data_IF_921502688882
#
_entry.id   IF_921502688882
#
_cell.length_a   1.000
_cell.length_b   1.000
_cell.length_c   1.000
_cell.angle_alpha   90.00
_cell.angle_beta   90.00
_cell.angle_gamma   90.00
#
_symmetry.space_group_name_H-M   'P 1'
#
loop_
_entity.id
_entity.type
_entity.pdbx_description
1 polymer ?
#
# COMPACT_ATOMS: atom_id res chain seq x y z
N UNK A 1 3.58 -12.67 12.76
CA UNK A 1 2.26 -12.67 12.57
C UNK A 1 2.15 -10.82 12.17
N UNK A 2 3.09 -10.03 12.63
CA UNK A 2 3.36 -8.78 11.68
C UNK A 2 3.72 -8.94 10.17
N UNK A 3 4.90 -9.45 10.33
CA UNK A 3 5.48 -9.85 8.78
C UNK A 3 4.55 -10.44 8.23
N UNK A 4 3.67 -11.28 8.38
CA UNK A 4 2.06 -11.84 7.50
C UNK A 4 1.04 -10.83 7.24
N UNK A 5 1.39 -9.91 8.49
CA UNK A 5 0.32 -8.72 7.98
C UNK A 5 0.57 -8.01 7.29
N UNK A 6 1.93 -7.40 7.28
CA UNK A 6 2.23 -6.51 6.13
C UNK A 6 2.20 -7.26 4.97
N UNK A 7 2.88 -8.42 4.55
CA UNK A 7 3.20 -8.95 3.46
C UNK A 7 1.53 -9.23 2.61
N UNK A 8 0.58 -9.47 3.66
CA UNK A 8 -0.51 -9.71 2.74
C UNK A 8 -1.10 -8.22 2.34
N UNK A 9 -0.79 -7.41 3.37
CA UNK A 9 -1.25 -5.68 2.74
C UNK A 9 -0.69 -5.57 1.40
N UNK A 10 0.77 -5.76 1.29
CA UNK A 10 1.53 -5.17 0.30
C UNK A 10 1.26 -6.70 -1.10
N UNK A 11 1.10 -7.51 -0.99
CA UNK A 11 0.50 -8.18 -2.03
C UNK A 11 -1.07 -7.76 -2.43
N UNK A 12 -1.97 -6.87 -1.28
CA UNK A 12 -3.55 -6.41 -1.65
C UNK A 12 -3.50 -5.32 -2.69
N UNK A 13 -2.15 -4.64 -2.48
CA UNK A 13 -1.84 -3.59 -2.78
C UNK A 13 -1.38 -3.45 -4.51
N UNK A 14 -0.13 -4.57 -4.48
CA UNK A 14 0.39 -4.74 -5.15
C UNK A 14 -0.89 -5.30 -6.75
N UNK A 15 -1.52 -6.07 -6.00
CA UNK A 15 -2.16 -6.64 -6.96
C UNK A 15 -3.53 -5.99 -7.37
N UNK A 16 -3.71 -4.75 -6.68
CA UNK A 16 -4.46 -3.10 -7.74
C UNK A 16 -3.60 -3.04 -7.89
N UNK A 17 -2.44 -2.01 -7.94
CA UNK A 17 -1.76 -1.71 -8.99
C UNK A 17 -1.45 -2.61 -10.15
N UNK A 18 -0.82 -3.77 -10.42
CA UNK A 18 -0.86 -4.83 -11.45
C UNK A 18 -2.32 -4.66 -12.51
N UNK A 19 -3.24 -4.49 -11.87
CA UNK A 19 -5.01 -4.24 -12.49
C UNK A 19 -5.07 -3.05 -12.97
N UNK A 20 -4.55 -2.19 -12.53
CA UNK A 20 -4.73 -0.64 -12.55
C UNK A 20 -3.83 -0.41 -13.86
N UNK A 21 -2.51 -0.97 -13.44
CA UNK A 21 -1.54 -1.03 -14.92
C UNK A 21 -2.27 -1.62 -15.99
N UNK A 22 -3.19 -2.86 -16.17
CA UNK A 22 -3.30 -3.19 -17.43
C UNK A 22 -4.50 -2.97 -17.43
N UNK A 23 -5.15 -1.88 -16.97
CA UNK A 23 -6.33 -1.10 -17.46
C UNK A 23 -6.07 -0.25 -18.43
N UNK A 24 -6.12 0.08 -19.81
CA UNK A 24 -6.09 0.68 -20.50
C UNK A 24 -6.57 2.31 -20.81
N UNK A 25 -7.06 2.88 -19.72
CA UNK A 25 -8.10 3.62 -19.35
C UNK A 25 -7.15 5.30 -19.12
N UNK A 26 -6.15 4.90 -18.57
CA UNK A 26 -4.79 6.09 -18.03
C UNK A 26 -4.40 6.58 -18.69
N UNK A 27 -4.38 8.24 -18.71
CA UNK A 27 -3.86 9.20 -19.69
C UNK A 27 -2.12 8.58 -19.26
N UNK A 28 -1.10 8.58 -20.34
CA UNK A 28 0.16 8.22 -20.22
C UNK A 28 1.02 8.54 -19.44
N UNK A 29 0.68 9.78 -18.65
CA UNK A 29 1.71 10.71 -17.20
C UNK A 29 0.76 9.88 -16.14
N UNK A 30 -0.10 8.93 -15.79
CA UNK A 30 -1.15 8.85 -14.83
C UNK A 30 -0.13 7.32 -15.26
N UNK A 31 -0.18 6.40 -16.42
CA UNK A 31 0.04 5.32 -16.49
C UNK A 31 1.57 4.84 -16.22
N UNK A 32 2.24 6.47 -16.35
CA UNK A 32 3.99 6.18 -15.74
C UNK A 32 3.42 6.38 -13.85
N UNK A 33 3.14 7.30 -13.90
CA UNK A 33 2.83 7.27 -12.06
C UNK A 33 2.77 5.72 -10.96
N UNK A 34 1.55 5.67 -12.12
CA UNK A 34 1.04 3.80 -11.64
C UNK A 34 1.97 2.84 -11.76
N UNK A 35 2.86 2.20 -12.75
CA UNK A 35 3.61 1.42 -12.97
C UNK A 35 4.88 2.05 -12.02
N UNK A 36 5.09 3.37 -11.96
CA UNK A 36 6.43 3.33 -10.50
C UNK A 36 5.91 2.85 -9.25
N UNK A 37 4.94 3.22 -8.94
CA UNK A 37 3.94 2.94 -7.58
C UNK A 37 4.24 1.33 -7.75
N UNK A 38 3.55 0.11 -9.00
CA UNK A 38 3.45 -0.83 -9.19
C UNK A 38 5.00 -1.56 -8.88
N UNK A 39 5.82 -0.84 -9.15
CA UNK A 39 7.41 -1.36 -8.67
C UNK A 39 7.78 -1.33 -7.93
N UNK A 40 7.55 -0.28 -6.89
CA UNK A 40 8.15 0.01 -5.49
C UNK A 40 7.17 -0.79 -4.97
N UNK A 41 5.84 -1.35 -5.05
CA UNK A 41 4.84 -2.20 -4.13
C UNK A 41 5.76 -3.82 -4.57
N UNK A 42 6.43 -4.24 -5.73
CA UNK A 42 7.10 -5.62 -6.05
C UNK A 42 7.94 -5.46 -5.07
N UNK A 43 9.31 -4.48 -5.51
CA UNK A 43 10.34 -4.39 -4.26
C UNK A 43 9.86 -4.31 -3.08
N UNK A 44 8.81 -4.25 -2.55
CA UNK A 44 8.08 -3.91 -0.72
C UNK A 44 8.09 -5.81 -0.41
N UNK A 45 7.15 -6.08 -1.23
CA UNK A 45 6.92 -7.52 -1.66
C UNK A 45 8.02 -8.00 -1.22
N UNK A 46 9.63 -7.81 -2.27
CA UNK A 46 10.56 -8.66 -2.10
C UNK A 46 11.50 -8.71 -0.83
N UNK A 47 11.59 -7.52 -0.15
CA UNK A 47 12.12 -7.21 1.19
C UNK A 47 11.74 -7.83 2.29
N UNK A 48 10.10 -8.07 2.34
CA UNK A 48 9.80 -8.27 3.53
C UNK A 48 9.48 -10.25 3.54
N UNK A 49 9.78 -10.73 2.04
CA UNK A 49 9.46 -12.16 1.90
C UNK A 49 11.30 -12.42 2.37
N UNK A 50 12.00 -11.73 1.96
CA UNK A 50 13.17 -11.89 2.22
C UNK A 50 13.43 -12.16 3.87
N UNK A 51 12.93 -11.24 4.45
CA UNK A 51 12.81 -10.45 5.96
C UNK A 51 12.35 -11.77 6.20
N UNK A 52 11.18 -12.13 5.83
CA UNK A 52 10.34 -13.80 6.58
C UNK A 52 11.50 -15.20 6.35
N UNK A 53 11.35 -15.21 5.35
CA UNK A 53 12.83 -16.10 4.92
C UNK A 53 13.85 -16.45 5.72
N UNK A 54 14.65 -15.32 6.53
CA UNK A 54 15.89 -14.94 7.13
C UNK A 54 15.35 -15.39 8.67
N UNK A 55 13.77 -15.14 9.18
CA UNK A 55 13.25 -15.26 10.19
C UNK A 55 13.15 -16.65 10.17
N UNK A 56 13.53 -17.40 9.49
CA UNK A 56 12.95 -18.95 9.23
C UNK A 56 11.31 -19.20 8.96
N UNK A 57 10.67 -18.06 8.68
CA UNK A 57 8.87 -18.33 8.08
C UNK A 57 8.90 -18.33 7.15
N UNK A 58 7.86 -18.59 6.38
CA UNK A 58 7.15 -18.65 5.02
C UNK A 58 5.88 -17.58 4.70
N UNK A 59 6.59 -17.16 3.89
CA UNK A 59 5.76 -16.02 3.11
C UNK A 59 4.01 -16.56 3.25
N UNK A 60 2.84 -15.57 3.75
CA UNK A 60 1.52 -16.36 3.68
C UNK A 60 1.11 -16.00 2.09
N UNK A 61 -0.21 -16.91 2.25
CA UNK A 61 -0.76 -17.06 0.59
C UNK A 61 -1.03 -15.45 0.20
N UNK A 62 -1.00 -15.10 -1.10
CA UNK A 62 -1.27 -13.84 -2.25
C UNK A 62 -2.96 -13.76 -1.66
N UNK A 63 -3.78 -12.88 -0.74
CA UNK A 63 -5.05 -12.77 -1.52
C UNK A 63 -5.23 -12.27 -3.08
N UNK A 64 -6.40 -13.06 -3.29
CA UNK A 64 -7.74 -12.35 -4.77
C UNK A 64 -8.38 -11.49 -4.29
N UNK A 65 -8.26 -10.05 -4.49
CA UNK A 65 -9.73 -9.06 -4.61
C UNK A 65 -9.39 -9.18 -5.37
N UNK A 66 -11.11 -8.85 -5.44
CA UNK A 66 -12.11 -8.10 -7.11
C UNK A 66 -12.34 -6.56 -6.62
N UNK A 67 -11.60 -5.89 -7.64
CA UNK A 67 -11.57 -4.51 -7.62
C UNK A 67 -12.46 -4.34 -8.85
N UNK A 68 -13.03 -4.95 -9.78
CA UNK A 68 -13.48 -5.00 -10.77
C UNK A 68 -14.47 -3.26 -10.73
N UNK A 69 -15.54 -3.55 -10.02
CA UNK A 69 -16.35 -1.66 -10.21
C UNK A 69 -15.45 -0.89 -9.83
N UNK A 70 -14.47 -0.99 -9.01
CA UNK A 70 -13.80 0.12 -8.56
C UNK A 70 -12.60 0.27 -9.67
N UNK A 71 -12.10 -0.38 -9.98
CA UNK A 71 -11.30 -0.11 -11.56
C UNK A 71 -11.61 -0.14 -12.61
N UNK A 72 -13.56 0.23 -12.65
CA UNK A 72 -14.36 0.43 -13.83
C UNK A 72 -14.73 2.25 -13.81
N UNK A 73 -14.15 3.00 -12.90
CA UNK A 73 -14.74 4.12 -12.32
C UNK A 73 -13.71 5.15 -13.23
N UNK A 74 -14.17 6.33 -12.82
CA UNK A 74 -13.44 6.68 -13.73
C UNK A 74 -12.29 7.25 -13.73
N UNK A 75 -10.99 7.82 -14.75
CA UNK A 75 -9.80 7.55 -14.20
C UNK A 75 -9.30 8.20 -12.23
N UNK A 76 -9.96 9.80 -12.51
CA UNK A 76 -9.74 10.34 -11.40
C UNK A 76 -10.07 9.79 -10.17
N UNK A 77 -11.16 9.07 -9.86
CA UNK A 77 -11.76 8.33 -8.82
C UNK A 77 -10.95 7.54 -9.05
N UNK A 78 -10.53 6.55 -9.40
CA UNK A 78 -9.61 5.04 -9.36
C UNK A 78 -8.35 6.26 -8.89
N UNK A 79 -7.41 6.89 -8.90
CA UNK A 79 -6.66 7.41 -8.22
C UNK A 79 -6.75 7.88 -7.38
N UNK A 80 -7.89 8.47 -7.04
CA UNK A 80 -8.74 8.58 -6.02
C UNK A 80 -8.36 7.89 -4.51
N UNK A 81 -8.47 6.07 -4.96
CA UNK A 81 -9.02 5.32 -4.07
C UNK A 81 -7.63 4.85 -4.41
N UNK A 82 -6.64 4.93 -5.03
CA UNK A 82 -5.10 4.06 -4.97
C UNK A 82 -4.49 5.66 -4.12
N UNK A 83 -4.52 6.68 -4.19
CA UNK A 83 -4.07 7.90 -3.10
C UNK A 83 -4.65 7.49 -1.17
N UNK A 84 -5.82 6.79 -1.23
CA UNK A 84 -6.47 5.91 -0.28
C UNK A 84 -5.83 4.82 0.40
N UNK A 85 -5.35 4.14 -0.69
CA UNK A 85 -4.70 3.02 -0.04
C UNK A 85 -3.51 3.06 0.25
N UNK A 86 -2.51 3.50 -0.48
CA UNK A 86 -1.17 4.32 -0.10
C UNK A 86 -1.13 4.68 1.47
N UNK A 87 -2.01 5.56 1.69
CA UNK A 87 -2.56 6.12 2.97
C UNK A 87 -2.85 5.33 4.68
N UNK A 88 -3.91 4.25 3.64
CA UNK A 88 -3.41 3.03 4.61
C UNK A 88 -2.26 2.46 4.73
N UNK A 89 -1.87 1.84 3.77
CA UNK A 89 -0.67 1.08 3.54
C UNK A 89 0.51 1.65 4.90
N UNK A 90 1.06 3.60 4.49
CA UNK A 90 1.69 3.86 5.95
C UNK A 90 1.34 4.18 6.94
N UNK A 91 -0.27 4.27 6.91
CA UNK A 91 -0.85 4.32 8.65
C UNK A 91 -0.55 2.61 9.46
N UNK A 92 -0.83 1.51 8.23
CA UNK A 92 -0.69 0.32 8.70
C UNK A 92 0.69 0.13 9.52
N UNK A 93 1.61 0.34 8.84
CA UNK A 93 2.88 0.14 9.33
C UNK A 93 3.17 1.02 10.19
N UNK A 94 3.07 1.77 10.36
CA UNK A 94 3.09 2.51 12.13
C UNK A 94 2.33 1.81 13.07
N UNK A 95 1.08 1.61 12.64
CA UNK A 95 -0.05 0.92 13.77
C UNK A 95 0.72 -0.60 14.38
N UNK A 96 1.69 -0.86 13.49
CA UNK A 96 2.61 -2.13 13.93
C UNK A 96 3.87 -1.97 14.44
N UNK A 97 4.14 -0.57 14.73
CA UNK A 97 5.74 -0.04 15.28
C UNK A 97 5.63 -0.93 17.16
N UNK A 98 4.81 -0.27 17.33
CA UNK A 98 4.63 -0.88 19.30
C UNK A 98 4.68 -2.82 19.50
N UNK A 99 4.33 -3.08 18.37
CA UNK A 99 4.64 -4.84 18.54
C UNK A 99 5.98 -5.24 18.14
N UNK A 100 6.29 -4.17 17.48
CA UNK A 100 7.78 -4.82 16.62
C UNK A 100 9.35 -4.90 18.11
N UNK A 101 9.80 -5.96 18.58
CA UNK A 101 10.93 -6.19 19.03
C UNK A 101 12.44 -6.24 18.90
N UNK A 102 12.29 -6.34 17.01
CA UNK A 102 13.36 -6.53 16.64
C UNK A 102 13.83 -5.63 15.57
N UNK A 103 14.63 -4.44 15.70
CA UNK A 103 15.10 -3.94 15.37
C UNK A 103 15.46 -3.28 13.74
N UNK A 104 16.39 -4.71 13.12
CA UNK A 104 16.51 -5.12 11.64
C UNK A 104 14.71 -4.46 11.32
N UNK A 105 13.75 -5.85 11.72
CA UNK A 105 12.79 -5.90 11.54
C UNK A 105 11.77 -4.21 11.35
N UNK A 106 12.19 -3.57 12.45
CA UNK A 106 11.44 -2.22 12.47
C UNK A 106 12.10 -1.33 11.26
N UNK A 107 13.26 -1.69 11.63
CA UNK A 107 14.20 -0.81 10.32
C UNK A 107 13.56 -0.46 8.60
N UNK A 108 13.05 -1.49 8.64
CA UNK A 108 12.01 -2.30 7.04
C UNK A 108 11.39 -1.92 6.92
N UNK A 109 10.37 -1.75 8.72
CA UNK A 109 8.29 -1.56 8.35
C UNK A 109 8.57 0.02 8.35
N UNK A 110 9.44 0.58 8.75
CA UNK A 110 9.57 2.19 9.18
C UNK A 110 10.13 3.12 7.84
N UNK A 111 10.76 2.12 7.07
CA UNK A 111 11.17 2.76 5.69
C UNK A 111 10.50 2.50 4.83
N UNK A 112 9.20 1.14 4.49
CA UNK A 112 7.99 1.47 4.06
C UNK A 112 7.42 2.23 3.81
N UNK A 113 7.25 2.67 5.56
CA UNK A 113 6.10 3.24 6.16
C UNK A 113 6.12 5.12 5.28
N UNK A 114 7.52 5.09 5.07
CA UNK A 114 8.38 6.56 4.96
C UNK A 114 7.50 6.49 3.28
N UNK A 115 7.95 5.22 2.31
CA UNK A 115 7.69 5.40 1.07
C UNK A 115 5.89 5.45 0.62
N UNK A 116 5.68 4.64 1.64
CA UNK A 116 3.93 4.74 1.01
C UNK A 116 3.28 6.19 1.36
N UNK A 117 3.63 6.98 2.67
CA UNK A 117 3.14 8.11 2.91
C UNK A 117 3.84 9.44 1.83
N UNK A 118 4.73 9.03 0.84
CA UNK A 118 5.33 9.84 -0.38
C UNK A 118 4.60 9.25 -1.57
N UNK A 119 3.48 8.23 -1.66
CA UNK A 119 2.91 7.43 -2.65
C UNK A 119 1.20 8.34 -2.41
N UNK A 120 0.88 8.15 -1.60
CA UNK A 120 0.14 8.86 -0.93
C UNK A 120 0.37 10.55 -1.43
N UNK A 121 1.29 10.84 -0.67
CA UNK A 121 1.53 12.35 -1.01
C UNK A 121 1.82 12.97 -2.64
N UNK A 122 2.44 11.98 -3.24
CA UNK A 122 2.16 12.13 -4.78
C UNK A 122 1.30 12.03 -5.29
N UNK A 123 0.10 10.72 -5.20
CA UNK A 123 -1.08 10.73 -5.56
C UNK A 123 -1.72 11.68 -5.67
N UNK A 124 -1.86 12.40 -4.14
CA UNK A 124 -2.92 13.26 -4.40
C UNK A 124 -2.47 14.85 -4.47
N UNK A 125 -0.48 14.76 -5.06
CA UNK A 125 -0.75 16.09 -5.37
C UNK A 125 -0.86 16.27 -7.35
N UNK A 126 -0.95 15.07 -7.64
CA UNK A 126 -1.34 14.51 -9.40
C UNK A 126 -2.36 14.89 -8.96
N UNK A 127 -3.67 14.65 -8.31
CA UNK A 127 -4.83 14.98 -8.24
C UNK A 127 -5.35 16.15 -8.01
N UNK A 128 -4.09 17.10 -7.98
CA UNK A 128 -4.57 18.38 -7.67
C UNK A 128 -5.42 18.85 -6.08
N UNK A 129 -4.89 17.33 -4.83
CA UNK A 129 -5.44 18.17 -3.70
C UNK A 129 -3.98 18.34 -3.32
N UNK A 130 -4.32 18.57 -1.36
CA UNK A 130 -3.29 18.67 -0.61
C UNK A 130 -2.17 17.53 -0.61
N UNK A 131 -1.09 17.68 -0.30
CA UNK A 131 -0.10 16.44 -0.35
C UNK A 131 0.69 16.88 1.12
N UNK A 132 -0.26 17.93 1.79
CA UNK A 132 0.04 18.19 3.23
C UNK A 132 -0.28 17.68 4.24
N UNK A 133 0.26 17.22 4.49
CA UNK A 133 -0.86 15.87 5.87
C UNK A 133 -1.49 16.91 6.63
N UNK A 134 -2.35 16.23 6.96
CA UNK A 134 -3.53 17.11 8.51
C UNK A 134 -2.95 16.75 9.83
N UNK A 135 -2.00 17.39 9.94
CA UNK A 135 -1.17 17.98 11.41
C UNK A 135 0.23 17.50 11.19
N UNK A 136 1.02 17.69 12.14
CA UNK A 136 2.56 17.08 12.56
C UNK A 136 3.22 15.57 12.41
N UNK A 137 1.84 14.81 13.01
CA UNK A 137 2.28 13.42 13.27
C UNK A 137 0.86 12.63 12.48
N UNK A 138 1.64 11.90 12.07
CA UNK A 138 0.84 10.39 11.45
C UNK A 138 0.29 9.67 12.46
N UNK A 139 -1.27 9.58 12.04
CA UNK A 139 -1.90 8.62 12.63
C UNK A 139 -2.20 7.41 12.44
N UNK A 140 -1.63 5.83 13.30
CA UNK A 140 -1.89 5.03 13.14
C UNK A 140 -3.10 3.82 12.90
N UNK A 141 -3.07 3.36 12.13
CA UNK A 141 -4.20 2.20 11.99
C UNK A 141 -4.17 0.64 12.49
N UNK A 142 -4.93 0.21 13.51
CA UNK A 142 -5.01 -0.88 14.13
C UNK A 142 -5.03 -2.30 13.03
N UNK A 143 -4.98 -3.58 12.85
CA UNK A 143 -5.28 -4.38 12.38
C UNK A 143 -6.68 -4.64 11.65
N UNK A 144 -7.58 -4.35 12.67
CA UNK A 144 -8.90 -4.10 12.46
C UNK A 144 -9.43 -3.09 11.64
N UNK A 145 -8.95 -2.05 11.91
CA UNK A 145 -9.01 -0.74 11.38
C UNK A 145 -8.76 -0.88 10.36
N UNK A 146 -7.94 -1.56 9.10
CA UNK A 146 -6.77 -1.78 7.95
C UNK A 146 -7.99 -2.42 7.31
N UNK A 147 -8.11 -3.90 8.34
CA UNK A 147 -9.50 -4.81 7.67
C UNK A 147 -10.61 -4.03 7.20
N UNK A 148 -10.81 -3.17 7.90
CA UNK A 148 -12.23 -2.89 7.09
C UNK A 148 -11.88 -1.71 6.03
N UNK A 149 -10.91 -0.68 5.92
CA UNK A 149 -10.74 -0.24 5.21
C UNK A 149 -10.72 -0.67 3.80
N UNK A 150 -9.68 -1.57 3.72
CA UNK A 150 -9.32 -2.61 2.72
C UNK A 150 -10.62 -3.43 1.75
N UNK A 151 -11.69 -3.94 2.71
CA UNK A 151 -13.00 -4.25 2.40
C UNK A 151 -13.75 -2.95 1.69
N UNK A 152 -13.43 -2.29 2.18
CA UNK A 152 -14.18 -0.75 0.85
C UNK A 152 -13.22 -0.48 -0.36
N UNK A 153 -12.40 -1.69 -0.74
CA UNK A 153 -11.80 -1.42 -2.47
C UNK A 153 -12.26 -2.49 -2.87
N UNK A 154 -12.14 -4.19 -2.26
CA UNK A 154 -12.57 -5.56 -2.67
C UNK A 154 -14.30 -5.46 -2.76
N UNK A 155 -14.88 -5.93 -3.93
CA UNK A 155 -16.19 -6.05 -4.08
C UNK A 155 -16.92 -7.43 -4.01
#
# INVERSE_FOLDING_TARGET
>A
AILHFALTLEYFTADFYERLVAERALERSDQDIVKGLRDDEDEHIDALETLVKDLGGRAPPRPLPDFGKLLSGRPQAVLGRAAELEDVGAAAYLGQVPRVQDKEVLGVLLSIHSVEGRHAAGLNHRLGRSFVPDGALARPLNADAVRARLEGFSL
#
